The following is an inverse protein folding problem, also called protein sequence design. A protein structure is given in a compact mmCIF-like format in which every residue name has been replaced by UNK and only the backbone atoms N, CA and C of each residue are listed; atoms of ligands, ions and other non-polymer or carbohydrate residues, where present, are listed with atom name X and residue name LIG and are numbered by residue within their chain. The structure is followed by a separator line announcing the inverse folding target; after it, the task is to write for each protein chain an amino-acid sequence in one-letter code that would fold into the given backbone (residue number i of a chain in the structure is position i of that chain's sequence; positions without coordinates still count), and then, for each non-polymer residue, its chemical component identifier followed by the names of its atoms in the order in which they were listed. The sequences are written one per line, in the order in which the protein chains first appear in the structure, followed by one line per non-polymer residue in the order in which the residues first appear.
data_IF_636696098511
#
_entry.id   IF_636696098511
#
_cell.length_a   1.000
_cell.length_b   1.000
_cell.length_c   1.000
_cell.angle_alpha   90.00
_cell.angle_beta   90.00
_cell.angle_gamma   90.00
#
_symmetry.space_group_name_H-M   'P 1'
#
loop_
_entity.id
_entity.type
_entity.pdbx_description
1 polymer ?
#
# COMPACT_ATOMS: atom_id res chain seq x y z
N UNK A 1 -17.38 48.36 21.43
CA UNK A 1 -16.24 46.61 21.65
C UNK A 1 -17.30 45.60 21.67
N UNK A 2 -18.14 45.31 20.42
CA UNK A 2 -18.59 44.22 20.34
C UNK A 2 -18.29 43.10 20.38
N UNK A 3 -18.78 42.06 21.02
CA UNK A 3 -18.04 40.59 21.19
C UNK A 3 -19.34 39.33 20.03
N UNK A 4 -19.14 39.04 19.04
CA UNK A 4 -20.03 38.04 18.52
C UNK A 4 -20.05 36.94 18.98
N UNK A 5 -21.00 35.86 19.41
CA UNK A 5 -21.22 34.87 19.33
C UNK A 5 -21.42 33.79 18.75
N UNK A 6 -20.77 32.81 18.23
CA UNK A 6 -20.66 31.58 17.14
C UNK A 6 -21.49 31.05 17.69
N UNK A 7 -22.49 30.42 17.36
CA UNK A 7 -23.99 29.65 17.58
C UNK A 7 -23.50 28.41 16.33
N UNK A 8 -23.18 27.49 17.17
CA UNK A 8 -23.43 25.70 16.46
C UNK A 8 -24.91 25.64 16.17
N UNK A 9 -25.04 25.12 15.29
CA UNK A 9 -26.64 24.91 14.35
C UNK A 9 -25.99 23.04 14.22
N UNK A 10 -26.74 22.15 14.98
CA UNK A 10 -26.74 21.10 14.24
C UNK A 10 -27.24 20.59 13.07
N UNK A 11 -26.88 20.36 11.53
CA UNK A 11 -27.39 19.31 10.83
C UNK A 11 -28.17 17.83 11.11
N UNK A 12 -28.78 17.35 11.21
CA UNK A 12 -29.54 16.60 11.40
C UNK A 12 -30.05 15.94 9.71
N UNK A 13 -29.65 14.62 9.86
CA UNK A 13 -29.79 14.05 8.38
C UNK A 13 -30.98 12.98 8.22
N UNK A 14 -31.74 13.47 6.95
CA UNK A 14 -32.93 12.92 6.87
C UNK A 14 -32.68 12.39 5.53
N UNK A 15 -31.98 10.69 5.11
CA UNK A 15 -31.84 10.28 3.78
C UNK A 15 -33.33 9.16 3.59
N UNK A 16 -34.28 9.56 2.92
CA UNK A 16 -35.53 8.26 2.71
C UNK A 16 -34.61 7.88 1.28
N UNK A 17 -34.29 6.48 1.47
CA UNK A 17 -34.01 5.95 0.43
C UNK A 17 -34.78 4.97 -0.01
N UNK A 18 -35.46 5.75 -1.53
CA UNK A 18 -36.46 5.23 -2.17
C UNK A 18 -36.34 4.27 -3.46
N UNK A 19 -36.60 2.85 -3.47
CA UNK A 19 -35.98 1.61 -4.89
C UNK A 19 -37.48 1.53 -5.68
N UNK A 20 -37.24 2.14 -6.65
CA UNK A 20 -38.38 2.13 -7.83
C UNK A 20 -37.18 1.43 -9.27
N UNK A 21 -37.84 0.36 -9.35
CA UNK A 21 -37.72 -0.28 -10.34
C UNK A 21 -38.39 -0.48 -11.40
N UNK A 22 -37.51 -0.09 -12.93
CA UNK A 22 -38.40 -0.03 -13.99
C UNK A 22 -37.05 -0.17 -14.75
N UNK A 23 -38.02 -1.17 -15.71
CA UNK A 23 -37.07 -2.44 -16.99
C UNK A 23 -37.33 -1.26 -18.07
N UNK A 24 -36.84 -1.44 -19.08
CA UNK A 24 -37.24 -1.39 -20.18
C UNK A 24 -35.89 -2.40 -21.36
N UNK A 25 -36.65 -2.41 -21.93
CA UNK A 25 -36.17 -3.66 -23.01
C UNK A 25 -35.67 -3.37 -24.73
N UNK A 26 -34.54 -3.53 -25.07
CA UNK A 26 -34.20 -3.39 -26.32
C UNK A 26 -33.00 -3.87 -26.95
N UNK A 27 -33.04 -5.34 -27.49
CA UNK A 27 -32.10 -5.51 -28.09
C UNK A 27 -31.98 -5.12 -29.80
N UNK A 28 -30.83 -5.35 -30.50
CA UNK A 28 -30.92 -4.44 -31.97
C UNK A 28 -30.74 -5.98 -32.92
N UNK A 29 -31.43 -5.29 -34.47
CA UNK A 29 -31.27 -6.94 -34.90
C UNK A 29 -30.29 -6.81 -35.58
N UNK A 30 -30.42 -8.43 -35.85
CA UNK A 30 -29.42 -8.95 -37.09
C UNK A 30 -30.12 -9.14 -38.26
N UNK A 31 -29.35 -8.79 -39.46
CA UNK A 31 -29.11 -9.36 -40.27
C UNK A 31 -28.61 -10.38 -41.24
N UNK A 32 -28.77 -11.15 -41.36
CA UNK A 32 -28.16 -12.76 -41.58
C UNK A 32 -28.46 -12.96 -43.34
N UNK A 33 -27.51 -13.35 -44.05
CA UNK A 33 -27.42 -14.35 -45.02
C UNK A 33 -26.32 -14.56 -45.98
N UNK A 34 -25.42 -14.74 -45.94
CA UNK A 34 -25.04 -16.02 -47.28
C UNK A 34 -24.12 -15.50 -48.10
N UNK A 35 -22.66 -16.40 -48.30
CA UNK A 35 -22.16 -17.35 -48.83
C UNK A 35 -21.55 -16.95 -50.43
N UNK A 36 -20.70 -16.96 -50.20
CA UNK A 36 -20.14 -17.30 -51.48
C UNK A 36 -19.05 -18.26 -51.07
N UNK A 37 -18.94 -19.94 -51.50
CA UNK A 37 -17.50 -20.60 -51.13
C UNK A 37 -16.99 -20.94 -52.38
N UNK A 38 -16.04 -21.50 -52.03
CA UNK A 38 -15.11 -21.72 -53.27
C UNK A 38 -13.80 -21.45 -53.48
N UNK A 39 -12.30 -21.91 -53.17
CA UNK A 39 -12.16 -22.71 -53.22
C UNK A 39 -10.70 -23.28 -52.48
N UNK A 40 -10.00 -23.97 -52.09
CA UNK A 40 -9.03 -25.21 -51.30
C UNK A 40 -7.76 -24.53 -51.52
N UNK A 41 -7.43 -24.76 -49.99
CA UNK A 41 -6.28 -25.59 -49.59
C UNK A 41 -5.61 -26.00 -48.53
N UNK A 42 -6.03 -27.60 -47.64
CA UNK A 42 -5.52 -27.39 -46.91
C UNK A 42 -4.17 -27.57 -45.96
N UNK A 43 -4.02 -27.39 -45.14
CA UNK A 43 -3.13 -27.06 -43.83
C UNK A 43 -1.63 -26.80 -44.09
N UNK A 44 -1.42 -25.98 -43.17
CA UNK A 44 -0.76 -26.23 -42.29
C UNK A 44 -0.62 -25.47 -40.57
N UNK A 45 -0.77 -25.86 -39.48
CA UNK A 45 -0.64 -25.38 -38.47
C UNK A 45 0.85 -25.18 -38.00
N UNK A 46 1.72 -24.04 -37.83
CA UNK A 46 2.56 -24.07 -37.28
C UNK A 46 2.62 -22.39 -36.40
N UNK A 47 2.68 -22.58 -35.50
CA UNK A 47 3.41 -21.70 -34.49
C UNK A 47 4.78 -20.82 -34.18
N UNK A 48 4.82 -19.63 -34.37
CA UNK A 48 5.91 -19.25 -33.96
C UNK A 48 6.88 -20.36 -33.03
N UNK A 49 8.22 -20.19 -32.88
CA UNK A 49 8.67 -21.00 -32.74
C UNK A 49 9.12 -21.06 -30.72
N UNK A 50 9.07 -21.66 -30.39
CA UNK A 50 9.79 -21.98 -28.73
C UNK A 50 11.12 -21.75 -29.02
N UNK A 51 11.73 -20.44 -28.26
CA UNK A 51 13.23 -20.45 -28.39
C UNK A 51 13.66 -21.91 -27.74
N UNK A 52 14.70 -22.50 -28.89
CA UNK A 52 15.19 -23.45 -28.65
C UNK A 52 16.79 -23.24 -27.60
N UNK A 53 15.98 -23.53 -26.43
CA UNK A 53 17.31 -23.91 -24.93
C UNK A 53 18.59 -23.99 -26.13
N UNK A 54 19.74 -23.74 -26.03
CA UNK A 54 20.91 -23.74 -26.73
C UNK A 54 21.57 -24.97 -25.46
N UNK A 55 22.44 -26.19 -25.90
CA UNK A 55 22.81 -27.37 -25.58
C UNK A 55 23.96 -26.37 -24.38
N UNK A 56 23.30 -26.56 -23.13
CA UNK A 56 24.29 -26.17 -22.58
C UNK A 56 25.42 -27.28 -22.26
N UNK A 57 27.01 -27.29 -22.42
CA UNK A 57 28.00 -27.64 -22.32
C UNK A 57 27.27 -28.91 -21.20
N UNK A 58 27.61 -30.26 -20.78
CA UNK A 58 27.98 -30.82 -19.37
C UNK A 58 29.18 -30.74 -18.79
N UNK A 59 30.21 -30.06 -19.26
CA UNK A 59 31.63 -29.76 -18.58
C UNK A 59 30.88 -28.58 -17.98
N UNK A 60 30.31 -27.29 -18.47
CA UNK A 60 29.95 -26.26 -18.05
C UNK A 60 29.58 -26.22 -16.59
N UNK A 61 28.47 -26.80 -16.78
CA UNK A 61 27.79 -27.23 -15.66
C UNK A 61 28.14 -27.95 -14.38
N UNK A 62 28.76 -29.46 -14.82
CA UNK A 62 30.09 -29.33 -13.74
C UNK A 62 30.84 -28.47 -13.13
N UNK A 63 31.46 -27.38 -14.08
CA UNK A 63 32.40 -26.31 -13.41
C UNK A 63 31.91 -25.39 -12.92
N UNK A 64 30.61 -25.15 -12.83
CA UNK A 64 29.55 -24.02 -12.35
C UNK A 64 29.05 -24.90 -10.70
N UNK A 65 28.90 -26.17 -11.04
CA UNK A 65 28.79 -27.59 -9.85
C UNK A 65 29.87 -27.05 -9.02
N UNK A 66 30.98 -27.60 -9.17
CA UNK A 66 31.92 -27.45 -8.82
C UNK A 66 32.65 -25.99 -8.17
N UNK A 67 32.60 -24.95 -8.00
CA UNK A 67 32.84 -23.72 -7.92
C UNK A 67 31.60 -22.91 -7.13
N UNK A 68 29.92 -23.79 -7.01
CA UNK A 68 29.64 -23.24 -6.33
C UNK A 68 29.77 -24.28 -4.96
N UNK A 69 30.21 -25.80 -4.61
CA UNK A 69 30.75 -26.62 -4.02
C UNK A 69 31.67 -26.29 -3.13
N UNK A 70 32.91 -25.09 -3.90
CA UNK A 70 33.95 -24.55 -3.48
C UNK A 70 33.48 -23.16 -2.67
N UNK A 71 32.69 -22.40 -3.48
CA UNK A 71 32.23 -21.31 -2.31
C UNK A 71 31.44 -21.51 -1.22
N UNK A 72 30.39 -22.97 -1.10
CA UNK A 72 30.09 -23.34 -0.06
C UNK A 72 30.58 -23.91 0.88
N UNK A 73 32.01 -24.46 0.95
CA UNK A 73 32.58 -24.83 1.54
C UNK A 73 33.70 -23.62 2.11
N UNK A 74 34.26 -22.74 1.45
CA UNK A 74 35.00 -21.81 1.87
C UNK A 74 34.12 -20.60 3.11
N UNK A 75 32.86 -20.51 2.91
CA UNK A 75 32.04 -19.86 3.21
C UNK A 75 31.63 -20.85 4.83
N UNK A 76 31.80 -22.18 4.85
CA UNK A 76 31.66 -22.71 5.93
C UNK A 76 32.75 -22.63 6.83
N UNK A 77 33.69 -22.63 6.34
CA UNK A 77 34.97 -22.71 7.49
C UNK A 77 35.27 -21.07 7.55
N UNK A 78 35.13 -20.15 6.89
CA UNK A 78 34.67 -18.78 7.28
C UNK A 78 33.76 -18.87 8.68
N UNK A 79 32.93 -19.00 8.43
CA UNK A 79 31.91 -19.32 9.98
C UNK A 79 32.17 -19.61 10.52
N UNK A 80 33.30 -21.56 10.82
CA UNK A 80 33.72 -22.27 11.94
C UNK A 80 35.17 -20.93 12.87
N UNK A 81 35.45 -20.10 12.23
CA UNK A 81 36.57 -19.67 12.38
C UNK A 81 36.33 -17.89 13.36
N UNK A 82 35.19 -18.25 13.42
CA UNK A 82 34.84 -16.79 14.37
C UNK A 82 34.42 -16.99 16.11
N UNK A 83 34.25 -18.27 16.12
CA UNK A 83 33.83 -18.59 17.38
C UNK A 83 34.37 -18.50 18.67
N UNK A 84 35.60 -18.33 18.38
CA UNK A 84 36.20 -17.95 19.67
C UNK A 84 36.10 -16.51 20.59
N UNK A 85 35.19 -16.19 20.88
CA UNK A 85 35.25 -15.00 21.85
C UNK A 85 33.69 -15.10 22.90
N UNK A 86 33.10 -15.01 23.64
CA UNK A 86 32.16 -15.06 24.40
C UNK A 86 31.55 -13.38 24.44
N UNK A 87 31.28 -12.81 23.13
CA UNK A 87 30.33 -11.74 23.03
C UNK A 87 29.21 -12.68 23.59
N UNK A 88 28.47 -11.73 24.53
CA UNK A 88 27.43 -11.84 24.66
C UNK A 88 26.57 -11.25 23.23
N UNK A 89 26.01 -12.23 23.48
CA UNK A 89 24.74 -11.90 21.85
C UNK A 89 24.22 -10.78 21.61
N UNK A 90 24.71 -9.74 21.22
CA UNK A 90 23.38 -8.88 20.82
C UNK A 90 22.02 -9.27 20.59
N UNK A 91 20.94 -9.04 21.54
CA UNK A 91 19.96 -9.46 21.26
C UNK A 91 19.52 -8.79 19.81
N UNK A 92 19.34 -9.88 19.30
CA UNK A 92 18.94 -9.52 17.85
C UNK A 92 17.50 -8.31 17.24
N UNK A 93 18.67 -7.18 17.40
CA UNK A 93 17.78 -5.66 17.40
C UNK A 93 17.37 -5.50 16.14
N UNK A 94 15.91 -5.95 16.21
CA UNK A 94 15.50 -6.04 14.67
C UNK A 94 15.32 -4.63 14.01
N UNK A 95 16.34 -4.49 13.54
CA UNK A 95 16.83 -3.57 13.19
C UNK A 95 15.43 -2.61 12.10
N UNK A 96 14.53 -3.60 11.70
CA UNK A 96 13.68 -3.08 10.63
C UNK A 96 12.36 -2.94 11.68
N UNK A 97 12.09 -2.82 13.22
CA UNK A 97 11.32 -2.20 14.09
C UNK A 97 11.92 -1.06 15.26
N UNK A 98 13.21 -0.35 14.66
CA UNK A 98 14.38 -0.11 15.84
C UNK A 98 13.03 1.85 15.87
N UNK A 99 12.65 1.58 17.05
CA UNK A 99 11.99 3.28 17.35
C UNK A 99 13.05 3.41 17.88
N UNK A 100 13.75 3.29 18.27
CA UNK A 100 15.07 3.91 19.14
C UNK A 100 15.51 5.44 18.73
N UNK A 101 15.80 5.42 17.43
CA UNK A 101 16.51 6.76 16.46
C UNK A 101 15.09 7.75 16.78
N UNK A 102 14.01 7.49 16.80
CA UNK A 102 12.87 8.52 16.66
C UNK A 102 12.17 8.69 17.77
N UNK A 103 11.82 7.55 19.16
CA UNK A 103 11.93 7.99 20.60
C UNK A 103 13.26 7.46 21.31
N UNK A 104 13.94 8.42 21.67
CA UNK A 104 15.12 8.49 22.13
C UNK A 104 14.45 8.91 23.94
N UNK A 105 15.71 8.22 24.23
CA UNK A 105 15.07 8.08 26.15
C UNK A 105 14.34 7.53 26.64
N UNK A 106 13.78 6.38 25.90
CA UNK A 106 12.03 6.19 26.64
C UNK A 106 12.50 5.59 27.96
N UNK A 107 12.08 5.30 28.97
CA UNK A 107 12.16 4.72 30.40
C UNK A 107 11.80 3.34 29.84
N UNK A 108 12.17 2.47 30.82
CA UNK A 108 11.84 1.12 30.56
C UNK A 108 10.64 0.24 30.47
N UNK A 109 9.32 0.90 31.42
CA UNK A 109 7.92 0.69 31.45
C UNK A 109 7.71 1.00 29.58
N UNK A 110 8.19 1.84 29.18
CA UNK A 110 7.02 2.65 27.59
C UNK A 110 7.98 1.07 26.57
N UNK A 111 9.79 0.97 26.69
CA UNK A 111 10.33 0.07 26.29
C UNK A 111 9.73 -1.46 25.95
N UNK A 112 9.06 -1.92 26.96
CA UNK A 112 8.46 -2.87 27.15
C UNK A 112 6.79 -3.01 26.86
N UNK A 113 6.58 -1.88 26.61
CA UNK A 113 5.14 -1.70 25.94
C UNK A 113 5.04 -1.84 24.50
N UNK A 114 6.41 -1.28 24.61
CA UNK A 114 6.34 -1.07 22.69
C UNK A 114 6.92 -2.36 21.84
N UNK A 115 7.46 -2.96 23.24
CA UNK A 115 7.99 -4.59 22.36
C UNK A 115 6.73 -5.37 22.30
N UNK A 116 5.81 -5.08 23.34
CA UNK A 116 4.36 -5.85 23.20
C UNK A 116 3.49 -5.60 21.93
N UNK A 117 3.88 -4.29 21.38
CA UNK A 117 3.02 -4.15 19.87
C UNK A 117 3.12 -5.24 18.88
N UNK A 118 2.38 -5.22 17.73
CA UNK A 118 2.48 -6.16 16.72
C UNK A 118 3.38 -5.55 15.93
N UNK A 119 4.31 -6.34 15.26
CA UNK A 119 5.35 -5.60 13.76
C UNK A 119 4.83 -4.51 13.51
N UNK A 120 4.00 -4.42 12.93
CA UNK A 120 3.49 -3.50 12.44
C UNK A 120 3.03 -2.27 12.82
N UNK A 121 2.69 -2.27 13.93
CA UNK A 121 2.49 -1.16 14.64
C UNK A 121 3.62 -0.59 15.56
N UNK A 122 4.99 -1.24 15.46
CA UNK A 122 5.79 -0.60 15.70
C UNK A 122 6.84 -0.43 14.61
N UNK A 123 6.56 -0.67 13.41
CA UNK A 123 7.09 -0.31 11.98
C UNK A 123 6.37 1.17 11.84
N UNK A 124 5.06 1.63 11.88
CA UNK A 124 4.23 2.80 12.60
C UNK A 124 4.87 3.88 12.82
N UNK A 125 5.97 3.36 14.03
CA UNK A 125 6.78 4.39 14.90
C UNK A 125 7.97 4.35 13.94
N UNK A 126 8.64 4.00 12.80
CA UNK A 126 10.25 3.90 13.02
C UNK A 126 10.35 5.32 11.50
N UNK A 127 9.58 6.26 12.30
CA UNK A 127 9.67 7.62 11.50
C UNK A 127 9.49 8.92 12.29
N UNK A 128 10.16 9.92 12.20
CA UNK A 128 9.43 11.19 13.34
C UNK A 128 8.13 11.74 13.05
N UNK A 129 7.49 11.32 11.52
CA UNK A 129 6.12 11.78 11.45
C UNK A 129 5.18 10.71 10.88
N UNK A 130 4.48 10.43 10.93
CA UNK A 130 3.64 9.25 9.65
C UNK A 130 4.15 9.44 8.35
N UNK A 131 3.62 10.77 7.95
CA UNK A 131 3.98 10.85 6.37
C UNK A 131 5.95 10.81 6.20
N UNK A 132 6.31 10.64 6.83
CA UNK A 132 8.00 9.89 6.59
C UNK A 132 7.65 8.53 7.23
N UNK A 133 6.87 7.82 7.62
CA UNK A 133 7.06 6.54 7.42
C UNK A 133 6.42 5.77 6.29
N UNK A 134 7.53 4.96 5.74
CA UNK A 134 8.01 4.51 4.24
C UNK A 134 6.50 3.43 4.03
N UNK A 135 6.07 2.24 5.08
CA UNK A 135 4.85 1.57 4.39
C UNK A 135 3.64 2.86 4.54
N UNK A 136 3.73 3.90 5.70
CA UNK A 136 2.16 5.17 4.94
C UNK A 136 2.41 5.26 3.81
N UNK A 137 3.85 5.86 3.36
CA UNK A 137 3.89 6.73 2.07
C UNK A 137 3.70 5.43 0.86
N UNK A 138 4.04 4.11 1.00
CA UNK A 138 3.55 3.45 -0.39
C UNK A 138 2.34 3.11 -0.28
N UNK A 139 1.55 3.69 0.29
CA UNK A 139 -0.04 2.97 0.53
C UNK A 139 -0.80 4.27 -0.09
N UNK A 140 -0.21 5.28 0.47
CA UNK A 140 -0.13 7.07 -0.16
C UNK A 140 -0.33 7.21 -1.47
N UNK A 141 1.12 6.78 -2.15
CA UNK A 141 1.68 7.15 -3.31
C UNK A 141 0.60 5.84 -4.31
N UNK A 142 -0.06 4.79 -3.88
CA UNK A 142 -1.01 3.94 -4.44
C UNK A 142 -2.27 4.07 -4.84
N UNK A 143 -2.82 4.85 -3.45
CA UNK A 143 -3.98 5.53 -3.15
C UNK A 143 -3.72 7.02 -4.51
N UNK A 144 -2.92 7.81 -4.18
CA UNK A 144 -2.71 8.66 -5.24
C UNK A 144 -2.67 8.76 -6.88
N UNK A 145 -1.59 7.56 -7.05
CA UNK A 145 -1.87 6.91 -8.33
C UNK A 145 -3.31 6.67 -8.94
N UNK A 146 -3.84 6.06 -8.08
CA UNK A 146 -5.54 5.72 -8.49
C UNK A 146 -6.30 6.87 -8.40
N UNK A 147 -6.25 7.56 -7.43
CA UNK A 147 -6.73 8.90 -7.24
C UNK A 147 -6.41 10.16 -9.28
N UNK A 148 -5.06 9.81 -9.16
CA UNK A 148 -5.03 10.39 -10.44
C UNK A 148 -5.10 9.94 -11.98
N UNK A 149 -5.24 8.38 -11.91
CA UNK A 149 -5.78 7.59 -12.74
C UNK A 149 -7.51 7.89 -13.32
N UNK A 150 -8.30 8.26 -12.38
CA UNK A 150 -9.58 8.47 -12.66
C UNK A 150 -9.64 9.56 -12.60
N UNK A 151 -8.81 10.78 -12.71
CA UNK A 151 -8.84 12.87 -12.96
C UNK A 151 -8.70 12.30 -14.56
N UNK A 152 -7.67 11.53 -14.50
CA UNK A 152 -7.15 11.68 -16.42
C UNK A 152 -8.23 11.05 -17.14
N UNK A 153 -9.01 10.00 -16.69
CA UNK A 153 -10.21 9.36 -17.54
C UNK A 153 -10.93 10.22 -17.69
N UNK A 154 -11.24 11.20 -16.53
CA UNK A 154 -12.55 12.06 -16.68
C UNK A 154 -12.26 13.40 -17.23
N UNK A 155 -10.76 13.28 -17.23
CA UNK A 155 -10.93 15.26 -17.96
C UNK A 155 -10.50 14.23 -19.44
N UNK A 156 -10.45 13.28 -19.85
CA UNK A 156 -9.82 12.89 -20.91
C UNK A 156 -11.37 12.53 -21.59
N UNK A 157 -12.38 12.24 -20.94
CA UNK A 157 -14.19 11.67 -21.42
C UNK A 157 -14.77 12.96 -21.72
N UNK A 158 -13.97 14.62 -20.85
CA UNK A 158 -14.53 15.40 -21.38
C UNK A 158 -13.71 16.38 -22.38
N UNK A 159 -12.88 15.96 -22.57
CA UNK A 159 -11.53 16.78 -23.29
C UNK A 159 -11.38 18.14 -22.20
N UNK A 160 -10.06 18.80 -22.83
CA UNK A 160 -9.80 19.90 -22.18
C UNK A 160 -11.13 20.96 -21.97
N UNK A 161 -11.52 21.70 -20.92
CA UNK A 161 -12.42 22.63 -20.68
C UNK A 161 -12.28 23.53 -20.69
N UNK A 162 -12.28 24.17 -21.23
CA UNK A 162 -12.26 26.03 -21.62
C UNK A 162 -13.06 26.95 -20.98
N UNK A 163 -13.98 26.46 -20.09
CA UNK A 163 -15.15 27.05 -19.53
C UNK A 163 -15.21 26.44 -17.84
N UNK A 164 -15.00 27.63 -16.96
CA UNK A 164 -15.96 27.27 -15.62
C UNK A 164 -16.82 26.36 -15.19
N UNK A 165 -17.83 26.26 -16.09
CA UNK A 165 -18.88 25.34 -15.76
C UNK A 165 -18.56 23.81 -16.14
N UNK A 166 -17.75 23.71 -17.20
CA UNK A 166 -17.55 22.44 -17.46
C UNK A 166 -16.78 22.15 -16.11
N UNK A 167 -15.73 23.08 -15.85
CA UNK A 167 -15.00 22.22 -14.56
C UNK A 167 -15.42 21.83 -13.35
N UNK A 168 -16.52 22.55 -13.19
CA UNK A 168 -17.66 21.97 -11.61
C UNK A 168 -18.18 20.58 -12.10
N UNK A 169 -19.12 20.93 -13.28
CA UNK A 169 -19.18 19.16 -13.97
C UNK A 169 -18.08 17.95 -13.68
N UNK A 170 -17.25 18.52 -14.58
CA UNK A 170 -16.01 17.81 -14.28
C UNK A 170 -15.41 17.24 -12.56
N UNK A 171 -15.41 18.00 -11.78
CA UNK A 171 -14.99 18.06 -10.14
C UNK A 171 -16.12 16.87 -9.78
N UNK A 172 -17.44 17.21 -9.95
CA UNK A 172 -18.07 16.17 -8.88
C UNK A 172 -18.38 15.07 -10.08
N UNK A 173 -18.09 14.76 -11.24
CA UNK A 173 -17.89 13.44 -11.77
C UNK A 173 -16.50 12.84 -11.25
N UNK A 174 -15.27 13.24 -11.27
CA UNK A 174 -14.28 12.62 -10.29
C UNK A 174 -14.71 12.24 -8.52
N UNK A 175 -15.48 13.61 -8.38
CA UNK A 175 -15.88 13.10 -6.77
C UNK A 175 -16.60 11.81 -6.81
N UNK A 176 -17.42 11.56 -7.56
CA UNK A 176 -18.42 10.89 -7.55
C UNK A 176 -17.90 9.65 -7.64
N UNK A 177 -16.89 9.42 -8.81
CA UNK A 177 -16.03 8.04 -9.12
C UNK A 177 -15.04 7.87 -8.33
N UNK A 178 -14.58 8.78 -7.78
CA UNK A 178 -13.75 8.14 -6.21
C UNK A 178 -14.09 7.87 -5.26
N UNK A 179 -15.58 8.39 -5.11
CA UNK A 179 -16.74 7.99 -4.00
C UNK A 179 -16.58 6.42 -4.33
N UNK A 180 -17.32 6.08 -5.45
CA UNK A 180 -17.63 4.55 -5.97
C UNK A 180 -16.50 3.60 -6.15
N UNK A 181 -15.14 3.65 -6.38
CA UNK A 181 -13.93 3.13 -6.41
C UNK A 181 -13.66 2.67 -4.96
N UNK A 182 -14.22 1.30 -4.84
CA UNK A 182 -13.65 0.28 -3.79
C UNK A 182 -12.32 0.60 -3.27
N UNK A 183 -10.96 0.05 -4.10
CA UNK A 183 -10.35 0.36 -4.10
C UNK A 183 -9.31 1.66 -3.12
N UNK A 184 -9.67 2.70 -4.22
CA UNK A 184 -9.87 4.11 -3.39
C UNK A 184 -10.21 3.90 -1.82
N UNK A 185 -11.47 3.82 -1.73
CA UNK A 185 -11.55 3.85 -0.65
C UNK A 185 -11.32 2.86 0.80
N UNK A 186 -10.95 1.47 0.27
CA UNK A 186 -10.01 0.84 1.55
C UNK A 186 -8.18 1.52 1.49
N UNK A 187 -7.81 2.19 0.33
CA UNK A 187 -6.55 2.64 1.15
C UNK A 187 -6.61 3.92 1.81
N UNK A 188 -7.41 4.72 1.73
CA UNK A 188 -7.85 5.83 2.24
C UNK A 188 -8.31 5.30 4.01
N UNK A 189 -8.98 4.20 3.89
CA UNK A 189 -9.52 4.01 5.58
C UNK A 189 -8.29 3.08 5.77
N UNK A 190 -7.35 2.63 5.31
CA UNK A 190 -6.23 1.94 5.71
C UNK A 190 -5.06 3.17 5.96
N UNK A 191 -5.07 4.01 5.21
CA UNK A 191 -4.28 5.30 5.76
C UNK A 191 -4.82 6.25 6.76
N UNK A 192 -6.21 6.19 7.44
CA UNK A 192 -6.63 6.70 8.11
C UNK A 192 -6.06 6.06 9.79
N UNK A 193 -6.66 4.72 9.34
CA UNK A 193 -6.10 3.55 10.14
C UNK A 193 -4.71 3.51 10.83
N UNK A 194 -3.40 3.31 9.93
CA UNK A 194 -2.34 3.70 10.04
C UNK A 194 -2.14 5.24 11.23
N UNK A 195 -3.07 6.27 10.98
CA UNK A 195 -2.49 7.90 11.13
C UNK A 195 -3.22 7.25 12.97
N UNK A 196 -4.26 7.14 12.69
CA UNK A 196 -5.02 6.52 14.29
C UNK A 196 -4.03 5.79 15.34
N UNK A 197 -4.05 4.24 14.74
CA UNK A 197 -3.03 3.33 14.90
C UNK A 197 -1.82 4.15 15.79
N UNK A 198 -1.23 4.83 15.23
CA UNK A 198 0.33 5.75 15.38
C UNK A 198 0.26 6.84 16.73
N UNK A 199 -0.95 7.63 16.77
CA UNK A 199 -1.21 8.54 17.35
C UNK A 199 -1.99 7.83 18.54
N UNK A 200 -2.52 6.57 18.51
CA UNK A 200 -3.10 5.96 20.03
C UNK A 200 -1.83 6.02 20.63
N UNK A 201 -0.57 4.94 19.92
CA UNK A 201 0.77 4.63 20.60
C UNK A 201 1.47 5.75 21.14
N UNK A 202 1.43 7.28 19.91
CA UNK A 202 2.57 8.43 20.83
C UNK A 202 1.57 8.23 22.24
N UNK A 203 0.09 8.81 22.29
CA UNK A 203 -0.22 9.18 23.29
C UNK A 203 -0.01 8.32 24.70
N UNK A 204 -0.20 6.92 24.01
CA UNK A 204 0.21 5.93 25.25
C UNK A 204 1.85 5.85 25.58
N UNK A 205 2.69 6.06 25.10
CA UNK A 205 4.33 6.54 25.35
C UNK A 205 4.21 8.07 26.19
N UNK A 206 3.37 9.19 25.98
CA UNK A 206 3.51 10.44 26.36
C UNK A 206 2.32 10.38 27.94
N UNK A 207 1.41 9.25 27.73
CA UNK A 207 1.09 8.88 29.11
C UNK A 207 1.74 8.13 30.33
N UNK A 208 2.72 7.31 30.00
CA UNK A 208 3.53 6.46 30.74
C UNK A 208 4.80 7.38 30.97
N UNK A 209 5.31 7.93 29.77
CA UNK A 209 6.59 9.12 30.21
C UNK A 209 6.18 10.46 31.15
N UNK A 210 4.97 10.69 31.19
CA UNK A 210 4.27 11.80 32.05
C UNK A 210 4.18 11.43 33.69
N UNK A 211 3.88 10.13 33.25
CA UNK A 211 3.42 9.38 35.06
C UNK A 211 4.93 9.22 35.55
N UNK A 212 5.92 8.68 34.87
CA UNK A 212 6.98 8.61 35.33
C UNK A 212 8.40 9.67 35.86
N UNK A 213 7.74 11.09 35.42
CA UNK A 213 8.36 12.31 35.03
C UNK A 213 7.61 12.73 36.65
N UNK A 214 6.61 11.92 37.41
CA UNK A 214 5.86 12.51 38.19
C UNK A 214 6.08 12.09 39.32
N UNK A 215 6.77 11.69 40.28
CA UNK A 215 7.42 11.17 41.37
C UNK A 215 6.92 11.56 42.42
N UNK A 216 5.34 11.31 43.02
CA UNK A 216 5.32 12.08 44.26
C UNK A 216 4.22 13.19 44.43
N UNK A 217 2.80 12.68 44.21
CA UNK A 217 2.17 13.46 44.24
C UNK A 217 0.91 12.29 45.14
N UNK A 218 1.03 12.47 46.56
CA UNK A 218 -0.01 11.48 47.87
C UNK A 218 -0.05 12.19 48.98
#
# INVERSE_FOLDING_TARGET
MQRQKFGTASLESHFDFNVGMATESSAPVIPRMENAEDAGRHINTQHPERQRIVPTDPRLIHRVIAEIKNIKEQLSEQSNQNNNKPAKEPIATDRITSYEPYFPGLSEETKIMLHNLSFYDRVLLCSTTIERNEIYQETYQRWATLEKRIMEEVVREHGHPLSLEVDHLIIEKIQKKCYQDRGLQRLQSELVCMRLKRNRIEAMIQSIESAAQQPGRV
#
